data_IF_027276643960
#
_entry.id   IF_027276643960
#
_cell.length_a   1.000
_cell.length_b   1.000
_cell.length_c   1.000
_cell.angle_alpha   90.00
_cell.angle_beta   90.00
_cell.angle_gamma   90.00
#
_symmetry.space_group_name_H-M   'P 1'
#
loop_
_entity.id
_entity.type
_entity.pdbx_description
1 polymer ?
#
# COMPACT_ATOMS: atom_id res chain seq x y z
N UNK A 1 3.28 0.48 2.81
CA UNK A 1 2.19 1.67 2.50
C UNK A 1 0.97 1.48 3.35
N UNK A 2 0.38 0.67 2.34
CA UNK A 2 -0.82 0.26 2.35
C UNK A 2 -1.19 -0.62 3.57
N UNK A 3 -0.55 -1.40 3.50
CA UNK A 3 -1.05 -2.64 4.65
C UNK A 3 -0.92 -1.83 6.03
N UNK A 4 0.36 -0.96 6.68
CA UNK A 4 0.49 -1.01 7.35
C UNK A 4 -0.08 1.08 7.52
N UNK A 5 -0.34 1.79 7.09
CA UNK A 5 -0.74 3.27 7.19
C UNK A 5 -2.48 3.06 6.81
N UNK A 6 -3.42 2.20 5.85
CA UNK A 6 -4.32 2.18 5.34
C UNK A 6 -5.11 1.19 6.29
N UNK A 7 -4.57 0.18 6.87
CA UNK A 7 -5.38 -0.98 7.11
C UNK A 7 -4.56 -1.48 8.60
N UNK A 8 -3.40 -0.73 9.00
CA UNK A 8 -3.09 -1.20 10.07
C UNK A 8 -2.62 -2.65 10.04
N UNK A 9 -2.29 -3.72 9.62
CA UNK A 9 -1.54 -4.97 9.57
C UNK A 9 -0.27 -4.82 8.88
N UNK A 10 0.80 -4.16 9.71
CA UNK A 10 2.21 -4.05 9.13
C UNK A 10 2.74 -5.67 8.43
N UNK A 11 3.45 -6.02 7.45
CA UNK A 11 3.91 -7.06 6.75
C UNK A 11 4.97 -7.87 7.96
N UNK A 12 5.01 -8.66 8.53
CA UNK A 12 6.10 -9.32 9.45
C UNK A 12 7.26 -9.25 9.29
N UNK A 13 8.38 -9.13 9.68
CA UNK A 13 9.76 -9.15 9.81
C UNK A 13 10.43 -10.43 9.11
N UNK A 14 11.02 -10.12 7.80
CA UNK A 14 11.29 -11.83 7.37
C UNK A 14 11.77 -12.33 8.94
N UNK A 15 11.55 -13.67 8.71
CA UNK A 15 12.61 -15.22 9.75
C UNK A 15 13.44 -14.85 9.46
N UNK A 16 14.35 -14.75 10.46
CA UNK A 16 15.93 -15.08 10.64
C UNK A 16 16.32 -16.50 9.83
N UNK A 17 17.30 -15.57 8.98
CA UNK A 17 18.46 -16.41 8.09
C UNK A 17 17.99 -16.60 6.69
N UNK A 18 17.04 -16.01 6.58
CA UNK A 18 15.92 -15.31 5.19
C UNK A 18 17.05 -14.10 4.67
N UNK A 19 18.14 -14.60 3.93
CA UNK A 19 18.67 -14.13 3.55
C UNK A 19 18.07 -12.72 2.36
N UNK A 20 18.75 -11.60 1.90
CA UNK A 20 18.01 -10.89 1.08
C UNK A 20 19.08 -11.33 -0.16
N UNK A 21 17.84 -12.43 -0.85
CA UNK A 21 17.88 -12.98 -2.33
C UNK A 21 18.31 -11.53 -3.15
N UNK A 22 18.92 -11.09 -3.42
CA UNK A 22 18.54 -10.56 -4.71
C UNK A 22 18.35 -11.52 -6.08
N UNK A 23 16.90 -11.04 -6.73
CA UNK A 23 16.50 -11.81 -7.71
C UNK A 23 17.53 -11.54 -8.55
N UNK A 24 17.83 -12.43 -9.92
CA UNK A 24 18.42 -11.98 -10.94
C UNK A 24 17.14 -11.44 -11.76
N UNK A 25 18.14 -10.06 -11.85
CA UNK A 25 16.64 -8.70 -12.76
C UNK A 25 17.06 -8.99 -13.93
N UNK A 26 18.36 -9.50 -14.25
CA UNK A 26 18.98 -9.92 -16.15
C UNK A 26 17.81 -10.08 -16.77
N UNK A 27 17.43 -9.40 -17.89
CA UNK A 27 16.29 -9.38 -18.63
C UNK A 27 15.15 -9.14 -18.37
N UNK A 28 14.64 -8.88 -16.86
CA UNK A 28 13.30 -8.08 -16.06
C UNK A 28 13.41 -6.72 -16.29
N UNK A 29 12.02 -6.12 -16.76
CA UNK A 29 11.72 -5.11 -17.42
C UNK A 29 11.38 -4.61 -16.14
N UNK A 30 9.98 -5.48 -15.66
CA UNK A 30 8.74 -4.68 -15.13
C UNK A 30 9.24 -5.27 -13.24
N UNK A 31 8.74 -4.18 -12.24
CA UNK A 31 8.75 -4.76 -10.90
C UNK A 31 8.03 -6.01 -10.98
N UNK A 32 7.05 -6.24 -11.50
CA UNK A 32 6.24 -7.84 -11.52
C UNK A 32 7.26 -8.77 -12.06
N UNK A 33 7.87 -8.74 -12.69
CA UNK A 33 9.00 -9.91 -13.70
C UNK A 33 10.22 -9.96 -12.39
N UNK A 34 10.43 -8.78 -11.37
CA UNK A 34 11.49 -9.03 -10.28
C UNK A 34 10.84 -9.86 -9.18
N UNK A 35 9.88 -9.18 -8.75
CA UNK A 35 8.89 -9.93 -7.79
C UNK A 35 8.43 -11.28 -7.69
N UNK A 36 7.86 -11.77 -9.22
CA UNK A 36 7.64 -13.02 -9.45
C UNK A 36 9.32 -14.09 -9.79
N UNK A 37 10.16 -13.46 -9.79
CA UNK A 37 11.31 -14.12 -9.92
C UNK A 37 11.93 -14.35 -8.52
N UNK A 38 11.37 -13.31 -7.18
CA UNK A 38 11.95 -13.26 -5.73
C UNK A 38 10.60 -14.67 -5.54
N UNK A 39 9.38 -14.53 -5.54
CA UNK A 39 8.33 -15.73 -5.02
C UNK A 39 9.00 -17.14 -5.62
N UNK A 40 9.67 -17.19 -6.56
CA UNK A 40 9.65 -18.29 -6.99
C UNK A 40 10.56 -19.87 -5.61
N UNK A 41 10.76 -18.92 -4.78
CA UNK A 41 11.38 -19.22 -3.34
C UNK A 41 9.65 -19.72 -2.05
N UNK A 42 9.06 -20.62 -2.23
CA UNK A 42 8.19 -21.08 -1.69
C UNK A 42 7.95 -20.11 -0.01
N UNK A 43 8.88 -19.96 0.46
CA UNK A 43 9.31 -19.19 1.82
C UNK A 43 8.95 -17.55 1.56
N UNK A 44 9.68 -16.91 0.45
CA UNK A 44 9.11 -15.95 0.43
C UNK A 44 7.75 -15.45 0.11
N UNK A 45 7.42 -16.58 -1.40
CA UNK A 45 6.10 -16.50 -1.13
C UNK A 45 5.08 -16.26 -0.45
N UNK A 46 4.85 -17.00 0.99
CA UNK A 46 4.31 -17.26 1.91
C UNK A 46 3.68 -15.69 2.32
N UNK A 47 4.50 -15.06 2.23
CA UNK A 47 4.50 -13.09 2.85
C UNK A 47 4.12 -12.39 1.47
N UNK A 48 4.81 -12.79 0.44
CA UNK A 48 4.73 -11.98 -0.69
C UNK A 48 2.97 -11.88 -1.47
N UNK A 49 2.82 -13.17 -1.67
CA UNK A 49 1.16 -13.23 -1.95
C UNK A 49 0.47 -12.22 -0.96
N UNK A 50 0.88 -11.60 0.12
CA UNK A 50 -0.21 -10.52 0.83
C UNK A 50 0.60 -9.28 0.41
N UNK A 51 1.82 -8.62 0.58
CA UNK A 51 1.96 -7.71 0.67
C UNK A 51 2.06 -6.88 -0.98
N UNK A 52 2.28 -7.81 -1.99
CA UNK A 52 2.47 -7.07 -3.37
C UNK A 52 1.75 -6.64 -3.93
N UNK A 53 -0.12 -7.52 -3.67
CA UNK A 53 -1.12 -6.78 -4.37
C UNK A 53 -1.45 -5.23 -4.20
N UNK A 54 -0.88 -4.91 -2.99
CA UNK A 54 -1.67 -3.82 -2.72
C UNK A 54 -0.46 -2.48 -2.78
N UNK A 55 1.03 -2.95 -3.38
CA UNK A 55 1.61 -2.28 -4.21
C UNK A 55 1.78 -2.38 -5.89
N UNK A 56 1.18 -3.78 -6.30
CA UNK A 56 0.48 -3.46 -7.22
C UNK A 56 -0.68 -2.56 -8.22
N UNK A 57 -1.54 -1.72 -7.31
CA UNK A 57 -2.23 -1.25 -6.85
C UNK A 57 -2.19 0.44 -8.12
N UNK A 58 -0.60 0.67 -7.17
CA UNK A 58 0.09 1.75 -7.07
C UNK A 58 1.32 1.86 -8.59
N UNK A 59 1.54 0.94 -9.21
CA UNK A 59 2.30 0.39 -10.37
C UNK A 59 2.06 1.77 -11.62
N UNK A 60 0.52 2.41 -11.74
CA UNK A 60 0.62 3.30 -12.58
C UNK A 60 0.83 4.57 -12.06
N UNK A 61 1.80 5.12 -11.11
CA UNK A 61 2.24 5.75 -10.33
C UNK A 61 3.87 5.99 -10.04
N UNK A 62 4.49 7.12 -10.61
CA UNK A 62 5.44 7.24 -10.62
C UNK A 62 6.19 7.22 -9.09
N UNK A 63 7.29 7.38 -8.68
CA UNK A 63 8.02 7.67 -6.86
C UNK A 63 7.86 9.46 -6.67
N UNK A 64 7.35 9.87 -7.58
CA UNK A 64 6.89 11.39 -6.95
C UNK A 64 5.52 11.19 -7.22
N UNK A 65 4.82 10.75 -7.61
CA UNK A 65 2.73 10.75 -7.46
C UNK A 65 2.67 10.85 -8.97
N UNK A 66 2.92 10.96 -9.80
CA UNK A 66 2.49 11.30 -11.14
C UNK A 66 2.11 10.37 -11.89
N UNK A 67 1.02 10.32 -13.02
CA UNK A 67 0.61 9.13 -13.04
C UNK A 67 0.86 8.54 -14.63
N UNK A 68 1.21 7.01 -14.73
CA UNK A 68 1.86 6.43 -15.83
C UNK A 68 1.28 5.48 -16.34
N UNK A 69 1.07 5.15 -17.67
CA UNK A 69 0.73 3.87 -17.98
C UNK A 69 1.70 3.32 -18.68
N UNK A 70 3.24 3.76 -18.75
CA UNK A 70 4.26 2.64 -19.15
C UNK A 70 5.60 3.03 -18.65
N UNK A 71 5.96 1.98 -18.26
CA UNK A 71 7.89 2.08 -17.63
C UNK A 71 8.54 2.93 -17.77
N UNK A 72 9.23 3.39 -17.23
CA UNK A 72 10.96 4.34 -18.42
C UNK A 72 11.68 2.93 -17.98
N UNK A 73 11.87 3.07 -19.38
CA UNK A 73 13.01 2.22 -19.71
C UNK A 73 14.34 3.28 -20.11
N UNK A 74 15.41 2.55 -19.55
CA UNK A 74 17.06 3.38 -19.95
C UNK A 74 16.96 2.62 -21.53
N UNK A 75 17.76 4.10 -21.43
CA UNK A 75 18.67 4.25 -23.23
C UNK A 75 18.01 4.71 -24.15
N UNK A 76 18.28 4.90 -25.34
CA UNK A 76 17.59 5.69 -26.28
C UNK A 76 16.38 5.14 -27.18
N UNK A 77 15.94 3.80 -26.67
CA UNK A 77 14.97 3.47 -27.67
C UNK A 77 15.11 2.60 -28.61
N UNK A 78 14.67 2.38 -29.16
CA UNK A 78 14.61 1.38 -30.59
C UNK A 78 14.29 2.60 -32.11
N UNK A 79 15.01 2.63 -33.04
CA UNK A 79 15.15 3.12 -34.05
C UNK A 79 16.31 4.34 -34.40
N UNK A 80 16.29 4.60 -35.63
CA UNK A 80 17.75 5.69 -35.79
C UNK A 80 17.28 7.12 -35.43
N UNK A 81 15.75 7.62 -35.14
CA UNK A 81 15.58 9.17 -34.42
C UNK A 81 15.69 9.06 -33.52
N UNK A 82 15.37 7.45 -32.37
CA UNK A 82 15.71 7.41 -31.39
C UNK A 82 16.92 7.60 -30.57
N UNK A 83 17.72 6.83 -31.10
CA UNK A 83 19.35 7.22 -30.83
C UNK A 83 19.65 8.59 -31.16
N UNK A 84 19.42 9.22 -32.22
CA UNK A 84 19.58 10.53 -32.82
C UNK A 84 19.51 11.76 -31.51
N UNK A 85 18.54 11.60 -30.98
CA UNK A 85 17.56 12.11 -29.86
C UNK A 85 18.31 12.39 -28.60
N UNK A 86 19.34 12.31 -28.57
CA UNK A 86 20.14 12.11 -27.00
C UNK A 86 19.30 11.70 -25.27
N UNK A 87 18.20 11.02 -25.80
CA UNK A 87 16.99 10.67 -24.96
C UNK A 87 18.14 9.35 -24.04
N UNK A 88 17.44 9.66 -22.85
CA UNK A 88 18.33 8.67 -21.71
C UNK A 88 17.63 7.61 -21.37
N UNK A 89 16.37 8.19 -21.76
CA UNK A 89 15.11 7.05 -21.36
C UNK A 89 14.27 7.19 -22.47
N UNK A 90 12.97 6.12 -22.51
CA UNK A 90 11.99 5.85 -23.92
C UNK A 90 10.63 5.28 -22.74
N UNK A 91 9.64 5.06 -23.71
CA UNK A 91 8.51 4.65 -22.94
C UNK A 91 8.82 3.08 -22.85
N UNK A 92 8.90 2.32 -21.94
CA UNK A 92 9.01 1.04 -21.45
C UNK A 92 7.27 -0.03 -21.92
N UNK A 93 7.42 -1.05 -21.62
CA UNK A 93 6.49 -1.76 -21.36
C UNK A 93 5.17 -0.98 -20.65
N UNK A 94 4.03 -1.48 -20.87
CA UNK A 94 2.90 -1.12 -20.15
C UNK A 94 2.75 -1.51 -18.45
N UNK A 95 2.41 -0.14 -17.83
CA UNK A 95 2.50 -0.66 -16.08
C UNK A 95 0.73 -1.84 -15.57
N UNK A 96 1.27 -2.53 -15.42
CA UNK A 96 0.39 -3.22 -15.06
C UNK A 96 -0.08 -3.32 -13.55
N UNK A 97 -0.92 -2.12 -12.89
CA UNK A 97 -1.67 -2.23 -11.79
C UNK A 97 -2.85 -3.38 -11.04
N UNK A 98 -3.03 -4.49 -11.52
CA UNK A 98 -3.72 -5.07 -11.44
C UNK A 98 -3.52 -6.33 -10.32
N UNK A 99 -4.14 -7.15 -9.73
CA UNK A 99 -3.85 -7.79 -8.58
C UNK A 99 -5.34 -8.20 -7.80
N UNK A 100 -4.74 -9.65 -6.93
CA UNK A 100 -6.15 -9.96 -6.25
C UNK A 100 -5.69 -9.51 -4.94
N UNK A 101 -6.63 -8.91 -4.34
CA UNK A 101 -6.65 -8.31 -2.58
C UNK A 101 -6.46 -9.72 -1.64
N UNK A 102 -5.96 -9.73 -0.73
CA UNK A 102 -5.70 -10.71 0.77
C UNK A 102 -7.21 -11.54 0.89
N UNK A 103 -8.57 -10.83 0.68
CA UNK A 103 -9.90 -11.35 0.78
C UNK A 103 -10.48 -11.91 -0.60
N UNK A 104 -9.96 -11.71 -1.71
CA UNK A 104 -9.97 -12.81 -2.99
C UNK A 104 -10.30 -11.47 -4.29
N UNK A 105 -10.38 -10.22 -3.65
CA UNK A 105 -11.30 -9.28 -4.49
C UNK A 105 -10.45 -8.92 -5.60
N UNK A 106 -10.95 -8.75 -7.31
CA UNK A 106 -9.96 -8.96 -7.79
C UNK A 106 -9.77 -7.24 -8.42
N UNK A 107 -8.71 -6.71 -9.14
CA UNK A 107 -9.02 -5.55 -9.47
C UNK A 107 -7.96 -4.91 -10.35
N UNK A 108 -8.42 -4.22 -11.24
CA UNK A 108 -7.34 -4.36 -12.40
C UNK A 108 -6.34 -2.98 -12.39
N UNK A 109 -6.77 -1.93 -11.89
CA UNK A 109 -6.36 -0.65 -11.05
C UNK A 109 -6.54 -0.31 -10.10
N UNK A 110 -6.15 1.07 -9.72
CA UNK A 110 -6.52 1.96 -8.61
C UNK A 110 -7.60 2.35 -7.75
N UNK A 111 -8.83 2.53 -8.43
CA UNK A 111 -9.82 2.59 -8.61
C UNK A 111 -10.64 1.49 -7.77
N UNK A 112 -10.67 0.38 -9.06
CA UNK A 112 -11.05 -1.14 -8.32
C UNK A 112 -10.67 -1.65 -7.12
N UNK A 113 -9.13 -1.10 -6.63
CA UNK A 113 -8.57 -1.16 -5.54
C UNK A 113 -9.32 -0.75 -4.31
N UNK A 114 -9.31 0.70 -4.42
CA UNK A 114 -10.01 1.67 -3.60
C UNK A 114 -11.33 1.23 -3.00
N UNK A 115 -11.95 0.58 -3.94
CA UNK A 115 -13.88 0.07 -3.61
C UNK A 115 -13.44 -1.66 -3.61
N UNK A 116 -12.77 -1.85 -3.37
CA UNK A 116 -12.04 -3.20 -3.26
C UNK A 116 -11.80 -3.06 -1.01
N UNK A 117 -11.09 -1.87 -1.10
CA UNK A 117 -10.43 -1.40 0.63
C UNK A 117 -12.09 -0.78 1.24
N UNK A 118 -13.07 -0.28 0.31
CA UNK A 118 -14.34 -0.01 0.91
C UNK A 118 -15.06 -1.40 1.74
N UNK A 119 -14.70 -2.31 1.21
CA UNK A 119 -15.17 -3.27 1.77
C UNK A 119 -15.17 -3.54 2.93
N UNK A 120 -13.70 -2.93 3.88
CA UNK A 120 -12.71 -3.17 4.72
C UNK A 120 -13.18 -1.50 5.63
N UNK A 121 -13.74 -0.98 5.21
CA UNK A 121 -13.83 0.53 5.58
C UNK A 121 -13.96 0.75 7.13
N UNK A 122 -14.49 -0.33 8.51
CA UNK A 122 -14.40 -0.06 9.78
C UNK A 122 -12.92 -0.46 9.73
N UNK A 123 -12.19 -1.29 9.42
CA UNK A 123 -10.95 -1.62 9.20
C UNK A 123 -9.95 0.14 9.04
N UNK A 124 -10.18 0.52 8.12
CA UNK A 124 -9.62 1.89 7.60
C UNK A 124 -9.64 2.94 8.66
N UNK A 125 -11.31 2.97 8.86
CA UNK A 125 -11.48 3.87 9.87
C UNK A 125 -10.80 3.83 10.94
N UNK A 126 -10.37 2.72 11.87
CA UNK A 126 -10.02 2.10 13.01
C UNK A 126 -8.68 2.59 12.60
N UNK A 127 -7.70 2.15 11.53
CA UNK A 127 -6.53 2.89 11.51
C UNK A 127 -6.10 4.30 11.24
N UNK A 128 -7.15 4.93 11.00
CA UNK A 128 -7.04 5.92 10.73
C UNK A 128 -7.48 6.93 12.26
N UNK A 129 -8.16 6.19 12.68
CA UNK A 129 -8.07 6.97 14.46
C UNK A 129 -6.96 6.29 15.18
N UNK A 130 -6.48 5.24 15.39
CA UNK A 130 -5.58 5.12 15.53
C UNK A 130 -4.14 5.89 15.28
N UNK A 131 -4.21 6.49 13.76
CA UNK A 131 -3.10 7.11 13.95
C UNK A 131 -3.15 8.67 14.06
N UNK A 132 -4.57 8.63 14.61
CA UNK A 132 -4.91 10.16 15.10
C UNK A 132 -4.34 10.25 16.22
N UNK A 133 -4.80 9.43 17.33
CA UNK A 133 -4.57 9.88 18.35
C UNK A 133 -2.87 9.26 18.76
N UNK A 134 -1.89 8.86 17.63
CA UNK A 134 -0.68 8.47 18.20
C UNK A 134 -0.20 10.13 17.36
N UNK A 135 -0.40 10.08 16.50
CA UNK A 135 -0.04 11.64 15.49
C UNK A 135 -0.14 12.91 17.11
N UNK A 136 -1.15 12.60 17.82
CA UNK A 136 -1.87 14.10 18.18
C UNK A 136 -1.03 13.89 19.77
N UNK A 137 -1.48 12.37 20.57
CA UNK A 137 -0.60 12.63 21.70
C UNK A 137 1.03 12.62 21.91
N UNK A 138 1.67 11.95 21.12
CA UNK A 138 2.70 11.00 20.68
C UNK A 138 2.96 9.95 21.44
N UNK A 139 2.24 8.81 21.69
CA UNK A 139 1.93 8.05 22.32
C UNK A 139 1.16 6.99 21.24
N UNK A 140 2.17 5.61 21.74
CA UNK A 140 1.88 4.65 20.92
C UNK A 140 0.08 4.17 21.62
N UNK A 141 -0.57 3.01 20.96
CA UNK A 141 -1.74 3.10 21.30
C UNK A 141 -1.69 1.92 22.12
N UNK A 142 -1.99 1.83 23.78
CA UNK A 142 -2.06 1.01 24.61
C UNK A 142 -3.06 0.09 24.54
N UNK A 143 -3.16 -0.94 25.35
CA UNK A 143 -4.10 -2.06 25.61
C UNK A 143 -5.62 -1.39 26.19
N UNK A 144 -5.42 -0.55 26.97
CA UNK A 144 -6.62 0.20 27.35
C UNK A 144 -7.16 1.10 26.60
N UNK A 145 -6.72 1.58 25.42
CA UNK A 145 -7.20 2.48 24.82
C UNK A 145 -7.87 1.69 23.72
N UNK A 146 -7.86 0.97 23.37
CA UNK A 146 -8.66 0.15 22.73
C UNK A 146 -10.33 0.65 22.29
N UNK A 147 -10.52 0.33 23.98
CA UNK A 147 -12.35 0.76 24.09
C UNK A 147 -12.76 2.09 23.96
N UNK A 148 -11.80 2.69 24.33
CA UNK A 148 -12.24 4.50 23.40
C UNK A 148 -12.28 4.35 21.97
N UNK A 149 -11.01 3.54 21.39
CA UNK A 149 -11.01 3.62 19.67
C UNK A 149 -12.64 2.77 19.34
N UNK A 150 -12.53 2.06 19.61
CA UNK A 150 -14.14 0.99 19.60
C UNK A 150 -15.04 1.64 19.98
N UNK A 151 -14.94 2.29 20.81
CA UNK A 151 -16.26 3.44 21.55
C UNK A 151 -16.29 4.39 20.02
N UNK A 152 -15.73 5.08 19.58
CA UNK A 152 -15.56 6.04 18.65
C UNK A 152 -16.33 5.40 17.57
N UNK A 153 -15.70 4.35 16.67
CA UNK A 153 -16.07 3.74 15.94
C UNK A 153 -17.39 3.34 15.55
N UNK A 154 -17.85 2.90 16.65
CA UNK A 154 -19.46 2.39 16.88
C UNK A 154 -20.43 3.61 16.30
N UNK A 155 -19.52 5.13 17.47
CA UNK A 155 -20.45 5.76 17.21
C UNK A 155 -20.87 6.23 16.22
N UNK A 156 -19.89 6.16 15.11
CA UNK A 156 -20.02 6.74 13.40
C UNK A 156 -20.27 5.84 12.41
N UNK A 157 -20.05 4.31 12.89
CA UNK A 157 -20.67 3.16 11.61
C UNK A 157 -21.86 3.65 11.17
N UNK A 158 -22.66 4.46 11.55
CA UNK A 158 -24.23 4.93 10.92
C UNK A 158 -24.13 5.38 9.72
N UNK A 159 -23.25 5.93 9.65
CA UNK A 159 -22.65 7.26 9.09
C UNK A 159 -21.50 7.17 7.93
N UNK A 160 -21.20 5.73 8.00
CA UNK A 160 -20.10 5.50 7.38
C UNK A 160 -18.56 6.22 7.34
N UNK A 161 -18.15 6.06 8.68
CA UNK A 161 -17.38 6.62 9.35
C UNK A 161 -16.76 7.95 8.70
N UNK A 162 -17.35 9.17 8.96
CA UNK A 162 -17.18 10.47 8.39
C UNK A 162 -15.83 10.91 8.91
N UNK A 163 -14.79 11.45 8.13
CA UNK A 163 -13.17 11.53 8.80
C UNK A 163 -13.30 12.79 9.72
N UNK A 164 -14.60 13.69 9.09
CA UNK A 164 -14.28 14.74 10.40
C UNK A 164 -15.13 14.63 11.90
N UNK A 165 -16.04 13.76 11.86
CA UNK A 165 -16.70 13.39 13.25
C UNK A 165 -15.85 12.67 13.81
N UNK A 166 -15.31 11.38 12.76
CA UNK A 166 -13.95 10.69 13.96
C UNK A 166 -12.85 11.83 14.47
N UNK A 167 -12.06 12.39 13.62
CA UNK A 167 -11.66 13.36 14.23
C UNK A 167 -12.08 14.14 15.29
N UNK A 168 -13.24 14.73 15.20
CA UNK A 168 -13.94 14.89 16.60
C UNK A 168 -14.16 14.46 17.52
N UNK A 169 -14.06 13.62 17.45
CA UNK A 169 -14.47 12.39 18.31
C UNK A 169 -12.97 11.74 18.85
N UNK A 170 -12.04 11.86 18.42
CA UNK A 170 -10.26 11.87 18.81
C UNK A 170 -10.09 12.82 20.10
N UNK A 171 -10.64 13.88 19.07
CA UNK A 171 -10.19 15.51 20.20
C UNK A 171 -11.14 15.29 21.52
N UNK A 172 -12.41 14.87 21.46
CA UNK A 172 -13.27 14.99 22.14
C UNK A 172 -13.11 14.00 23.70
N UNK A 173 -12.32 12.44 23.01
CA UNK A 173 -11.73 11.67 23.90
C UNK A 173 -11.21 11.93 24.92
N UNK A 174 -11.30 10.65 26.17
CA UNK A 174 -9.72 10.97 27.25
C UNK A 174 -8.82 10.86 26.79
N UNK A 175 -8.55 9.96 25.37
CA UNK A 175 -6.96 9.56 24.47
C UNK A 175 -6.44 11.07 24.38
N UNK A 176 -7.24 12.04 23.68
CA UNK A 176 -6.34 13.19 23.69
C UNK A 176 -6.50 14.39 24.96
N UNK A 177 -7.73 14.08 26.10
CA UNK A 177 -7.68 15.00 26.64
C UNK A 177 -6.79 14.48 27.78
N UNK A 178 -6.34 13.32 28.08
CA UNK A 178 -5.73 13.09 29.59
C UNK A 178 -3.97 12.20 29.23
N UNK A 179 -3.82 12.47 28.01
CA UNK A 179 -2.76 11.47 28.07
C UNK A 179 -1.37 12.79 27.71
#
# INVERSE_FOLDING_TARGET
>A
FVLTNLLGTPASSPPPGVGSIEPDTRGKTTIREILAAHRDNESCNACHRKIDPPGFALECFDPIGSYRTHYRATGAGEGFFAKLSGKSFHEGPLADASGVTADGVDFSGIDEFKQALMNQKEQVARQFVSQLVVYSTGGEIQFADRDVIEGILRANESQDYPARDLLHAVIQSRLFREK
#
